data_IF_178733653895
#
_entry.id   IF_178733653895
#
_cell.length_a   1.000
_cell.length_b   1.000
_cell.length_c   1.000
_cell.angle_alpha   90.00
_cell.angle_beta   90.00
_cell.angle_gamma   90.00
#
_symmetry.space_group_name_H-M   'P 1'
#
loop_
_entity.id
_entity.type
_entity.pdbx_description
1 polymer ?
#
# COMPACT_ATOMS: atom_id res chain seq x y z
N UNK A 1 7.12 -23.91 -6.43
CA UNK A 1 6.17 -24.46 -7.29
C UNK A 1 4.82 -24.39 -6.65
N UNK A 2 4.83 -23.13 -5.27
CA UNK A 2 3.18 -22.83 -4.86
C UNK A 2 2.60 -21.62 -5.41
N UNK A 3 3.60 -20.35 -5.99
CA UNK A 3 3.34 -19.69 -6.19
C UNK A 3 2.43 -19.02 -7.53
N UNK A 4 2.26 -20.11 -8.27
CA UNK A 4 1.38 -19.77 -9.70
C UNK A 4 0.11 -20.32 -9.48
N UNK A 5 -0.09 -21.30 -8.78
CA UNK A 5 -1.92 -21.35 -8.43
C UNK A 5 -2.41 -20.37 -7.95
N UNK A 6 -1.75 -19.75 -6.38
CA UNK A 6 -2.44 -18.76 -5.55
C UNK A 6 -2.55 -17.49 -6.80
N UNK A 7 -1.73 -17.30 -7.70
CA UNK A 7 -1.65 -15.76 -8.27
C UNK A 7 -3.20 -15.93 -9.30
N UNK A 8 -2.45 -17.23 -9.58
CA UNK A 8 -4.07 -17.21 -10.85
C UNK A 8 -5.02 -17.28 -10.53
N UNK A 9 -5.32 -17.89 -9.18
CA UNK A 9 -6.62 -17.69 -8.46
C UNK A 9 -6.58 -16.33 -8.06
N UNK A 10 -5.51 -15.63 -7.64
CA UNK A 10 -5.87 -13.66 -7.18
C UNK A 10 -6.39 -13.15 -8.08
N UNK A 11 -5.84 -13.65 -9.03
CA UNK A 11 -6.07 -12.80 -10.64
C UNK A 11 -7.11 -13.24 -11.49
N UNK A 12 -8.05 -14.18 -11.27
CA UNK A 12 -9.26 -14.69 -11.61
C UNK A 12 -10.25 -14.15 -11.18
N UNK A 13 -9.92 -13.51 -9.77
CA UNK A 13 -10.90 -12.49 -8.66
C UNK A 13 -10.90 -11.08 -9.53
N UNK A 14 -9.75 -10.88 -9.48
CA UNK A 14 -9.29 -9.15 -9.39
C UNK A 14 -9.67 -9.01 -10.76
N UNK A 15 -8.95 -9.56 -12.04
CA UNK A 15 -9.69 -9.15 -13.40
C UNK A 15 -10.86 -9.07 -13.67
N UNK A 16 -12.08 -9.66 -13.44
CA UNK A 16 -13.60 -8.99 -14.21
C UNK A 16 -14.08 -7.71 -12.70
N UNK A 17 -13.25 -7.42 -11.95
CA UNK A 17 -13.22 -6.29 -10.84
C UNK A 17 -12.65 -5.21 -11.56
N UNK A 18 -11.38 -5.47 -12.05
CA UNK A 18 -10.52 -4.73 -12.89
C UNK A 18 -10.57 -4.12 -14.17
N UNK A 19 -11.53 -5.29 -14.64
CA UNK A 19 -12.32 -4.77 -16.17
C UNK A 19 -13.38 -4.00 -15.58
N UNK A 20 -14.26 -3.98 -14.37
CA UNK A 20 -16.05 -3.55 -14.12
C UNK A 20 -15.14 -2.03 -14.16
N UNK A 21 -14.00 -1.57 -13.02
CA UNK A 21 -14.05 -0.49 -12.44
C UNK A 21 -13.21 0.11 -14.23
N UNK A 22 -12.94 -0.49 -14.87
CA UNK A 22 -11.86 0.58 -15.95
C UNK A 22 -13.06 0.57 -16.91
N UNK A 23 -14.74 -0.28 -16.88
CA UNK A 23 -15.29 0.32 -17.92
C UNK A 23 -16.15 1.77 -17.69
N UNK A 24 -16.27 1.57 -16.26
CA UNK A 24 -16.80 3.10 -15.61
C UNK A 24 -15.56 4.68 -15.34
N UNK A 25 -14.56 4.19 -16.08
CA UNK A 25 -13.65 5.29 -15.89
C UNK A 25 -12.34 5.34 -15.27
N UNK A 26 -12.60 4.78 -14.30
CA UNK A 26 -11.57 4.56 -13.02
C UNK A 26 -10.24 4.26 -13.51
N UNK A 27 -8.79 4.99 -13.68
CA UNK A 27 -7.61 4.54 -13.94
C UNK A 27 -7.03 4.43 -12.75
N UNK A 28 -5.95 3.04 -13.01
CA UNK A 28 -4.79 2.78 -12.19
C UNK A 28 -4.65 3.68 -11.38
N UNK A 29 -3.07 4.95 -11.85
CA UNK A 29 -3.00 6.22 -11.34
C UNK A 29 -4.63 7.05 -10.36
N UNK A 30 -5.56 6.83 -10.53
CA UNK A 30 -6.53 7.32 -9.29
C UNK A 30 -6.84 6.24 -8.19
N UNK A 31 -6.68 4.86 -8.14
CA UNK A 31 -6.75 3.90 -7.66
C UNK A 31 -5.62 4.11 -6.16
N UNK A 32 -4.46 3.97 -7.18
CA UNK A 32 -3.16 4.34 -6.30
C UNK A 32 -3.04 5.55 -5.53
N UNK A 33 -3.96 6.68 -6.09
CA UNK A 33 -3.87 8.02 -5.21
C UNK A 33 -4.95 7.90 -4.30
N UNK A 34 -6.06 7.11 -4.15
CA UNK A 34 -7.01 6.82 -3.33
C UNK A 34 -6.65 6.19 -2.18
N UNK A 35 -5.19 4.63 -2.50
CA UNK A 35 -4.56 4.40 -1.42
C UNK A 35 -3.63 5.10 -0.80
N UNK A 36 -2.73 6.38 -1.42
CA UNK A 36 -2.11 6.73 -0.37
C UNK A 36 -2.76 7.77 0.62
N UNK A 37 -3.99 8.47 -0.10
CA UNK A 37 -5.11 8.94 0.42
C UNK A 37 -5.53 8.23 1.82
N UNK A 38 -6.32 6.99 1.82
CA UNK A 38 -6.59 6.15 3.14
C UNK A 38 -5.79 5.87 3.54
N UNK A 39 -4.33 5.73 3.13
CA UNK A 39 -3.01 5.41 4.41
C UNK A 39 -2.91 6.70 4.79
N UNK A 40 -2.81 7.84 4.65
CA UNK A 40 -2.87 9.20 5.34
C UNK A 40 -3.95 9.20 6.56
N UNK A 41 -4.61 8.51 6.09
CA UNK A 41 -6.19 8.79 6.78
C UNK A 41 -6.12 7.88 8.05
N UNK A 42 -5.57 6.63 7.50
CA UNK A 42 -5.22 5.73 8.05
C UNK A 42 -4.03 6.12 9.43
N UNK A 43 -2.86 6.43 9.66
CA UNK A 43 -2.08 7.16 9.63
C UNK A 43 -2.66 8.03 10.59
N UNK A 44 -3.18 9.07 10.52
CA UNK A 44 -3.78 10.24 12.07
C UNK A 44 -4.81 9.34 12.61
N UNK A 45 -5.65 8.06 12.40
CA UNK A 45 -6.63 7.49 13.03
C UNK A 45 -5.88 6.91 14.00
N UNK A 46 -4.76 6.24 13.42
CA UNK A 46 -3.75 5.27 14.80
C UNK A 46 -3.05 6.29 15.37
N UNK A 47 -2.46 7.68 15.23
CA UNK A 47 -1.76 8.24 15.87
C UNK A 47 -2.62 9.21 17.11
N UNK A 48 -3.84 9.01 16.51
CA UNK A 48 -5.13 9.78 17.56
C UNK A 48 -5.46 8.99 18.41
N UNK A 49 -5.13 7.54 18.63
CA UNK A 49 -4.82 5.99 19.31
C UNK A 49 -6.28 4.44 19.12
N UNK A 50 -6.69 5.12 17.77
CA UNK A 50 -8.09 4.42 17.67
C UNK A 50 -7.41 3.06 17.13
N UNK A 51 -7.00 2.37 17.26
CA UNK A 51 -5.73 1.47 16.72
C UNK A 51 -7.14 0.19 15.72
N UNK A 52 -7.87 0.06 15.89
CA UNK A 52 -9.00 -0.69 15.40
C UNK A 52 -9.15 -0.03 14.38
N UNK A 53 -9.74 1.08 14.42
CA UNK A 53 -10.35 1.73 12.84
C UNK A 53 -8.71 1.93 12.24
N UNK A 54 -7.77 1.97 13.04
CA UNK A 54 -6.38 2.32 12.31
C UNK A 54 -6.33 0.75 11.53
N UNK A 55 -6.11 -0.35 12.08
CA UNK A 55 -6.50 -1.77 11.08
C UNK A 55 -7.35 -1.75 10.01
N UNK A 56 -8.20 -1.20 10.12
CA UNK A 56 -9.52 -0.90 9.00
C UNK A 56 -9.37 -0.20 7.72
N UNK A 57 -8.71 0.62 8.54
CA UNK A 57 -7.59 1.65 7.14
C UNK A 57 -6.63 0.75 6.19
N UNK A 58 -5.71 0.33 7.32
CA UNK A 58 -4.14 -0.48 7.02
C UNK A 58 -5.17 -1.80 5.99
N UNK A 59 -6.03 -2.20 6.35
CA UNK A 59 -6.74 -3.56 5.16
C UNK A 59 -6.91 -2.84 4.31
N UNK A 60 -7.83 -1.81 4.53
CA UNK A 60 -8.44 -1.13 3.36
C UNK A 60 -7.60 -0.10 2.14
N UNK A 61 -6.68 0.22 3.11
CA UNK A 61 -4.97 0.69 2.02
C UNK A 61 -4.30 -0.50 1.06
N UNK A 62 -4.51 -1.94 0.99
CA UNK A 62 -3.95 -3.02 0.60
C UNK A 62 -5.77 -3.35 -1.02
N UNK A 63 -6.62 -3.01 -0.69
CA UNK A 63 -7.84 -2.96 -1.91
C UNK A 63 -7.56 -2.11 -3.41
N UNK A 64 -7.14 -0.51 -2.89
CA UNK A 64 -6.60 0.08 -4.26
C UNK A 64 -5.50 -0.76 -4.63
N UNK A 65 -4.50 -0.85 -4.33
CA UNK A 65 -2.91 -1.50 -4.76
C UNK A 65 -3.12 -2.91 -5.62
N UNK A 66 -4.34 -3.64 -4.61
CA UNK A 66 -4.64 -4.89 -5.13
C UNK A 66 -5.73 -4.65 -6.36
N UNK A 67 -5.97 -3.69 -7.41
CA UNK A 67 -7.15 -3.62 -7.67
C UNK A 67 -6.79 -2.46 -9.21
N UNK A 68 -5.43 -1.66 -8.65
CA UNK A 68 -4.81 -0.83 -9.72
C UNK A 68 -3.99 -2.00 -10.98
N UNK A 69 -3.37 -2.39 -10.37
CA UNK A 69 -2.78 -3.74 -11.59
C UNK A 69 -3.30 -4.20 -12.60
N UNK A 70 -4.72 -4.54 -11.93
CA UNK A 70 -6.13 -5.50 -12.69
C UNK A 70 -6.26 -4.23 -13.41
N UNK A 71 -6.68 -2.88 -12.99
CA UNK A 71 -7.28 -1.70 -14.02
C UNK A 71 -6.25 -1.45 -15.30
N UNK A 72 -4.96 -1.57 -14.60
CA UNK A 72 -4.20 -1.06 -15.60
C UNK A 72 -4.04 -2.07 -17.00
N UNK A 73 -4.19 -3.61 -16.68
CA UNK A 73 -3.84 -4.53 -17.36
C UNK A 73 -5.31 -4.54 -18.28
N UNK A 74 -6.44 -4.52 -17.50
CA UNK A 74 -7.55 -4.35 -18.68
C UNK A 74 -7.71 -3.17 -19.20
N UNK A 75 -7.36 -2.39 -18.91
CA UNK A 75 -7.32 -0.80 -19.93
C UNK A 75 -6.10 -1.08 -20.94
N UNK A 76 -5.28 -2.16 -21.24
CA UNK A 76 -3.80 -2.19 -21.75
C UNK A 76 -3.06 -0.79 -21.44
N UNK A 77 -2.95 -0.68 -20.12
CA UNK A 77 -2.00 0.85 -19.81
C UNK A 77 -1.06 0.41 -18.81
N UNK A 78 -0.58 -0.58 -18.53
CA UNK A 78 0.48 -1.55 -18.40
C UNK A 78 1.86 -0.87 -18.68
N UNK A 79 2.76 -0.23 -18.26
CA UNK A 79 3.64 0.37 -18.65
C UNK A 79 5.01 0.36 -17.31
N UNK A 80 6.41 0.42 -17.53
CA UNK A 80 7.27 0.58 -16.84
C UNK A 80 7.10 1.69 -16.19
N UNK A 81 6.64 2.78 -16.34
CA UNK A 81 6.21 3.85 -15.60
C UNK A 81 4.93 3.67 -14.65
N UNK A 82 4.05 3.08 -14.60
CA UNK A 82 2.72 2.74 -13.80
C UNK A 82 3.42 1.84 -12.63
N UNK A 83 4.30 0.37 -12.89
CA UNK A 83 5.01 -0.42 -12.11
C UNK A 83 6.14 0.96 -11.28
N UNK A 84 6.85 1.85 -11.97
CA UNK A 84 7.45 2.82 -10.90
C UNK A 84 6.54 3.21 -10.11
N UNK A 85 5.16 4.17 -10.22
CA UNK A 85 4.94 4.65 -9.72
C UNK A 85 4.02 3.94 -8.29
N UNK A 86 3.50 2.47 -8.59
CA UNK A 86 3.45 1.55 -8.02
C UNK A 86 4.53 1.57 -6.68
N UNK A 87 5.52 1.26 -7.00
CA UNK A 87 6.56 0.86 -6.02
C UNK A 87 6.84 2.01 -5.69
N UNK A 88 6.48 3.45 -5.67
CA UNK A 88 6.92 4.51 -4.97
C UNK A 88 5.66 5.09 -3.56
N UNK A 89 4.59 4.69 -4.47
CA UNK A 89 3.04 4.55 -3.49
C UNK A 89 3.37 3.39 -2.62
N UNK A 90 3.59 2.51 -2.99
CA UNK A 90 4.14 1.15 -1.75
C UNK A 90 5.09 2.15 -0.46
N UNK A 91 5.80 2.06 -0.88
CA UNK A 91 6.66 3.38 0.00
C UNK A 91 5.99 4.54 0.70
N UNK A 92 5.44 5.34 -0.01
CA UNK A 92 4.91 6.58 0.87
C UNK A 92 3.65 5.76 1.44
N UNK A 93 2.97 4.77 1.24
CA UNK A 93 1.56 4.36 2.36
C UNK A 93 2.73 3.84 3.67
N UNK A 94 3.93 3.34 3.27
CA UNK A 94 4.79 2.61 4.67
C UNK A 94 5.14 3.46 5.42
N UNK A 95 5.69 5.07 4.74
CA UNK A 95 5.20 6.06 5.42
C UNK A 95 4.66 6.69 6.66
N UNK A 96 3.51 6.11 5.66
CA UNK A 96 2.62 7.00 6.75
C UNK A 96 1.88 6.11 7.37
N UNK A 97 1.90 4.72 7.84
CA UNK A 97 1.73 3.32 8.81
C UNK A 97 2.48 4.02 9.42
N UNK A 98 4.16 3.66 9.51
CA UNK A 98 5.01 3.19 10.46
C UNK A 98 5.03 5.32 11.19
N UNK A 99 4.55 5.88 10.58
CA UNK A 99 4.59 7.37 11.03
C UNK A 99 3.55 7.62 11.71
N UNK A 100 2.49 6.85 11.97
CA UNK A 100 1.27 6.57 12.31
C UNK A 100 1.12 5.74 14.08
N UNK A 101 2.03 5.14 13.77
CA UNK A 101 2.69 3.84 14.61
C UNK A 101 3.64 4.66 15.62
N UNK A 102 4.61 5.26 15.20
CA UNK A 102 5.49 6.17 15.91
C UNK A 102 4.56 7.14 16.52
N UNK A 103 3.78 7.76 16.46
CA UNK A 103 3.01 9.11 16.75
C UNK A 103 2.02 8.10 17.78
N UNK A 104 1.78 7.15 17.76
CA UNK A 104 0.56 6.79 18.55
C UNK A 104 1.80 6.43 19.95
N UNK A 105 2.44 5.91 19.65
CA UNK A 105 3.56 5.14 20.91
C UNK A 105 4.24 6.57 21.80
N UNK A 106 4.45 7.48 20.98
CA UNK A 106 5.46 8.82 21.03
C UNK A 106 4.46 9.35 22.11
N UNK A 107 2.76 8.98 21.93
CA UNK A 107 1.92 9.77 22.86
C UNK A 107 1.08 9.30 23.69
N UNK A 108 1.77 8.05 24.10
CA UNK A 108 1.25 6.84 25.22
C UNK A 108 1.90 6.13 25.55
N UNK A 109 3.23 5.48 25.41
CA UNK A 109 4.19 4.66 25.79
C UNK A 109 5.62 5.65 26.26
N UNK A 110 5.71 5.72 27.57
CA UNK A 110 6.74 6.31 28.25
C UNK A 110 8.18 5.89 27.53
N UNK A 111 8.89 6.45 27.25
CA UNK A 111 10.70 6.32 27.11
C UNK A 111 10.93 6.50 25.32
N UNK A 112 11.42 5.22 24.93
CA UNK A 112 12.01 5.40 22.91
C UNK A 112 11.40 4.43 22.49
N UNK A 113 10.23 3.40 22.78
CA UNK A 113 10.19 2.66 22.09
C UNK A 113 9.31 3.14 20.34
N UNK A 114 8.93 4.59 20.69
CA UNK A 114 8.63 5.12 18.85
C UNK A 114 9.52 4.83 18.03
N UNK A 115 10.89 4.76 18.28
CA UNK A 115 12.02 4.58 17.41
C UNK A 115 12.09 2.82 16.87
N UNK A 116 11.25 2.32 17.69
CA UNK A 116 11.44 0.62 16.64
C UNK A 116 10.27 1.09 15.15
N UNK A 117 9.38 1.81 14.84
CA UNK A 117 8.64 2.13 13.82
C UNK A 117 9.55 2.23 13.20
N UNK A 118 10.06 3.56 13.38
CA UNK A 118 11.15 4.13 12.21
C UNK A 118 12.32 3.77 12.09
N UNK A 119 12.77 2.59 13.02
CA UNK A 119 13.83 1.97 12.51
C UNK A 119 13.30 0.46 11.42
N UNK A 120 12.09 0.15 11.84
CA UNK A 120 11.55 -0.95 11.16
C UNK A 120 11.06 -0.20 9.41
N UNK A 121 10.81 1.24 9.15
CA UNK A 121 10.75 1.99 8.09
C UNK A 121 11.78 1.75 7.52
N UNK A 122 13.46 2.62 7.86
CA UNK A 122 14.34 2.80 7.54
C UNK A 122 14.97 1.47 6.78
N UNK A 123 14.64 -0.15 8.06
CA UNK A 123 15.23 -1.25 6.80
C UNK A 123 13.94 -1.62 5.39
N UNK A 124 12.46 -1.70 5.75
CA UNK A 124 11.31 -1.17 4.70
C UNK A 124 12.15 -0.94 3.57
N UNK A 125 12.45 0.42 3.37
CA UNK A 125 12.93 1.51 2.66
C UNK A 125 14.35 0.76 2.17
N UNK A 126 15.24 0.37 3.03
CA UNK A 126 17.06 -0.53 2.48
C UNK A 126 16.56 -1.74 1.78
N UNK A 127 15.77 -2.65 2.23
CA UNK A 127 15.31 -4.04 1.47
C UNK A 127 14.89 -3.21 -0.03
N UNK A 128 14.00 -2.76 -0.20
CA UNK A 128 13.30 -1.93 -1.45
C UNK A 128 14.17 -1.52 -2.18
N UNK A 129 15.60 -0.70 -1.70
CA UNK A 129 16.63 0.04 -2.29
C UNK A 129 17.20 -1.12 -2.74
N UNK A 130 17.73 -2.32 -2.19
CA UNK A 130 18.61 -3.56 -2.52
C UNK A 130 18.19 -4.40 -4.11
N UNK A 131 16.68 -4.32 -3.88
CA UNK A 131 16.26 -5.54 -4.93
C UNK A 131 15.88 -4.07 -6.03
N UNK A 132 15.84 -2.91 -5.93
CA UNK A 132 15.81 -2.54 -7.22
C UNK A 132 17.26 -1.99 -7.78
N UNK A 133 18.02 -2.35 -6.90
CA UNK A 133 19.82 -2.48 -7.38
C UNK A 133 20.15 -3.81 -7.79
N UNK A 134 19.50 -5.19 -7.60
CA UNK A 134 19.91 -6.39 -7.87
C UNK A 134 19.26 -6.47 -9.26
N UNK A 135 17.93 -5.62 -9.59
CA UNK A 135 17.32 -5.85 -11.27
C UNK A 135 18.15 -5.21 -12.01
#
# INVERSE_FOLDING_TARGET
MFDGNFRSNVDRVLDPIGAGLCRIGVTANALTAAGIVVAAIGAIVIGQGNLFLGFIFLVLTGLPDALDGAVAKAAGTSSIRGAFLDSVSDRITDIFLFSGIAWYLASNEPGRIMILPVAVMGAAMLISYQRAKAE
#
